data_IF_408260555184
#
_entry.id   IF_408260555184
#
_cell.length_a   1.000
_cell.length_b   1.000
_cell.length_c   1.000
_cell.angle_alpha   90.00
_cell.angle_beta   90.00
_cell.angle_gamma   90.00
#
_symmetry.space_group_name_H-M   'P 1'
#
loop_
_entity.id
_entity.type
_entity.pdbx_description
1 polymer ?
#
# COMPACT_ATOMS: atom_id res chain seq x y z
N UNK A 1 -5.94 5.67 2.64
CA UNK A 1 -5.75 5.04 1.54
C UNK A 1 -4.75 5.83 0.33
N UNK A 2 -4.26 5.33 -0.79
CA UNK A 2 -3.40 5.77 -1.66
C UNK A 2 -3.76 7.08 -1.98
N UNK A 3 -4.92 7.13 -2.50
CA UNK A 3 -5.07 7.68 -4.11
C UNK A 3 -4.55 8.02 -4.91
N UNK A 4 -4.67 6.65 -5.68
CA UNK A 4 -3.89 6.30 -6.91
C UNK A 4 -5.16 5.90 -7.43
N UNK A 5 -5.06 5.72 -8.79
CA UNK A 5 -6.30 5.27 -10.35
C UNK A 5 -5.53 3.86 -10.39
N UNK A 6 -7.11 3.43 -11.44
CA UNK A 6 -6.53 1.93 -12.01
C UNK A 6 -4.84 2.15 -12.72
N UNK A 7 -4.73 3.11 -13.09
CA UNK A 7 -2.75 2.99 -13.81
C UNK A 7 -1.62 3.32 -12.34
N UNK A 8 -2.23 3.46 -11.72
CA UNK A 8 -0.82 3.64 -10.49
C UNK A 8 -0.63 2.08 -10.27
N UNK A 9 0.76 2.42 -10.11
CA UNK A 9 1.96 1.03 -10.17
C UNK A 9 1.94 0.96 -8.64
N UNK A 10 0.78 -0.17 -8.44
CA UNK A 10 0.30 -0.35 -6.60
C UNK A 10 -0.06 -2.01 -6.82
N UNK A 11 1.05 -3.01 -6.54
CA UNK A 11 0.67 -4.10 -5.49
C UNK A 11 -0.17 -4.55 -4.66
N UNK A 12 -1.27 -5.27 -4.17
CA UNK A 12 -1.77 -5.29 -2.85
C UNK A 12 -2.27 -6.84 -2.51
N UNK A 13 -1.90 -7.51 -1.66
CA UNK A 13 -2.29 -9.12 -1.70
C UNK A 13 -2.63 -8.91 -0.06
N UNK A 14 -3.75 -9.69 0.51
CA UNK A 14 -4.81 -10.21 1.58
C UNK A 14 -4.76 -11.41 1.74
N UNK A 15 -3.92 -12.42 2.48
CA UNK A 15 -4.35 -13.79 2.77
C UNK A 15 -5.24 -13.70 3.99
N UNK A 16 -6.47 -14.66 3.77
CA UNK A 16 -7.68 -14.39 5.26
C UNK A 16 -7.27 -16.14 5.40
N UNK A 17 -7.38 -16.10 6.77
CA UNK A 17 -7.40 -17.45 7.44
C UNK A 17 -8.14 -17.38 8.49
N UNK A 18 -9.55 -17.51 9.10
CA UNK A 18 -10.07 -17.64 10.16
C UNK A 18 -10.15 -16.07 10.30
N UNK A 19 -10.13 -15.93 11.62
CA UNK A 19 -10.22 -14.44 11.85
C UNK A 19 -9.56 -13.64 11.46
N UNK A 20 -7.48 -13.88 11.04
CA UNK A 20 -6.55 -13.56 10.86
C UNK A 20 -6.22 -12.95 8.80
N UNK A 21 -5.82 -11.93 9.33
CA UNK A 21 -5.35 -11.39 7.79
C UNK A 21 -3.80 -11.03 7.83
N UNK A 22 -3.40 -11.36 6.66
CA UNK A 22 -1.79 -11.09 6.40
C UNK A 22 -2.15 -10.28 5.40
N UNK A 23 -1.65 -8.93 5.34
CA UNK A 23 -1.47 -8.07 4.57
C UNK A 23 -0.46 -7.57 3.77
N UNK A 24 0.50 -7.70 2.65
CA UNK A 24 1.76 -6.89 1.51
C UNK A 24 0.65 -6.09 0.99
N UNK A 25 1.52 -5.01 0.91
CA UNK A 25 1.77 -4.08 -0.46
C UNK A 25 3.00 -3.57 -0.85
N UNK A 26 2.64 -2.74 -2.72
CA UNK A 26 4.02 -2.73 -2.78
C UNK A 26 3.60 -1.46 -3.74
N UNK A 27 4.46 -0.28 -3.55
CA UNK A 27 4.25 1.21 -4.45
C UNK A 27 5.19 1.06 -5.34
N UNK A 28 5.58 1.33 -6.62
CA UNK A 28 6.41 1.39 -7.75
C UNK A 28 6.50 2.80 -8.09
N UNK A 29 7.86 3.22 -9.07
CA UNK A 29 7.65 3.78 -10.01
C UNK A 29 7.33 3.37 -11.05
N UNK A 30 6.84 4.20 -11.99
CA UNK A 30 6.67 2.96 -13.70
C UNK A 30 7.62 2.68 -14.48
N UNK A 31 8.99 3.03 -14.08
CA UNK A 31 10.24 2.23 -14.64
C UNK A 31 10.34 1.10 -13.40
N UNK A 32 10.25 1.16 -12.21
CA UNK A 32 10.48 0.10 -11.24
C UNK A 32 11.86 0.18 -10.50
N UNK A 33 12.70 1.31 -10.66
CA UNK A 33 13.70 1.44 -10.18
C UNK A 33 13.87 2.37 -8.68
N UNK A 34 12.47 2.36 -8.41
CA UNK A 34 11.87 2.22 -6.90
C UNK A 34 10.78 1.72 -6.44
N UNK A 35 10.90 1.07 -4.98
CA UNK A 35 9.89 0.08 -4.65
C UNK A 35 9.70 0.32 -3.10
N UNK A 36 8.31 0.87 -2.60
CA UNK A 36 8.27 0.47 -1.27
C UNK A 36 7.51 -0.42 -1.08
N UNK A 37 7.66 -1.73 0.03
CA UNK A 37 7.52 -2.54 0.37
C UNK A 37 6.72 -2.06 2.05
N UNK A 38 5.63 -2.61 2.13
CA UNK A 38 4.62 -2.88 3.63
C UNK A 38 3.66 -3.85 3.39
N UNK A 39 3.81 -4.23 5.02
CA UNK A 39 2.67 -5.34 5.46
C UNK A 39 2.24 -5.00 6.72
N UNK A 40 1.25 -5.99 7.29
CA UNK A 40 1.15 -6.64 8.44
C UNK A 40 0.30 -7.72 8.76
N UNK A 41 -0.33 -8.21 9.67
CA UNK A 41 -0.80 -9.07 10.09
C UNK A 41 -1.79 -8.71 11.70
N UNK A 42 -2.73 -9.03 11.59
CA UNK A 42 -4.00 -8.70 12.27
C UNK A 42 -5.08 -9.61 12.36
N UNK A 43 -6.26 -9.05 12.78
CA UNK A 43 -7.49 -9.79 12.86
C UNK A 43 -7.80 -9.03 11.61
N UNK A 44 -9.39 -9.54 11.48
CA UNK A 44 -9.85 -9.20 9.76
C UNK A 44 -10.83 -8.03 10.37
N UNK A 45 -10.93 -7.73 11.93
CA UNK A 45 -12.28 -6.69 12.29
C UNK A 45 -11.37 -5.48 12.43
N UNK A 46 -9.52 -5.83 12.49
CA UNK A 46 -8.57 -4.38 12.87
C UNK A 46 -8.04 -4.14 11.41
N UNK A 47 -7.83 -4.96 10.37
CA UNK A 47 -7.38 -5.02 9.38
C UNK A 47 -7.86 -3.87 8.54
N UNK A 48 -8.91 -3.83 8.34
CA UNK A 48 -9.41 -1.74 7.30
C UNK A 48 -8.76 -1.13 7.72
N UNK A 49 -8.93 -0.83 9.26
CA UNK A 49 -8.00 0.53 10.39
C UNK A 49 -6.37 0.26 9.71
N UNK A 50 -6.02 -0.34 9.61
CA UNK A 50 -4.36 -0.25 9.56
C UNK A 50 -4.03 -0.26 7.58
N UNK A 51 -4.55 -0.49 7.19
CA UNK A 51 -4.77 -0.58 5.34
C UNK A 51 -4.32 0.86 5.25
N UNK A 52 -4.86 1.88 5.78
CA UNK A 52 -5.00 3.11 5.73
C UNK A 52 -3.61 4.07 6.57
N UNK A 53 -3.45 3.26 7.54
CA UNK A 53 -2.12 3.66 8.18
C UNK A 53 -0.67 2.98 7.60
N UNK A 54 -1.06 2.33 6.48
CA UNK A 54 0.53 1.27 6.43
C UNK A 54 0.38 2.21 4.90
N UNK A 55 -0.51 2.63 4.10
CA UNK A 55 -0.40 3.48 2.93
C UNK A 55 -0.19 5.17 3.29
N UNK A 56 -0.21 5.64 4.47
CA UNK A 56 0.75 6.51 4.72
C UNK A 56 1.59 6.71 5.04
N UNK A 57 2.42 5.84 5.71
CA UNK A 57 3.70 5.41 5.92
C UNK A 57 4.89 4.87 4.72
N UNK A 58 3.88 4.19 4.33
CA UNK A 58 4.64 4.05 2.41
C UNK A 58 5.05 5.11 1.89
N UNK A 59 3.91 5.72 1.54
CA UNK A 59 4.39 7.49 1.03
C UNK A 59 4.82 8.21 1.95
N UNK A 60 5.00 8.14 3.08
CA UNK A 60 5.81 9.05 3.97
C UNK A 60 7.41 8.61 3.69
N UNK A 61 7.67 7.62 3.53
CA UNK A 61 8.96 7.16 3.02
C UNK A 61 9.68 6.84 1.62
N UNK A 62 8.12 7.00 0.76
CA UNK A 62 8.61 7.00 -0.86
C UNK A 62 9.34 8.04 -1.40
N UNK A 63 10.19 8.19 -2.00
CA UNK A 63 10.38 9.38 -3.44
C UNK A 63 9.28 10.41 -3.48
N UNK A 64 9.74 11.77 -3.82
CA UNK A 64 8.59 12.84 -4.26
C UNK A 64 8.19 12.36 -5.27
N UNK A 65 9.47 11.57 -6.49
CA UNK A 65 8.72 11.20 -7.51
C UNK A 65 7.30 9.73 -7.73
N UNK A 66 7.98 8.69 -6.71
CA UNK A 66 7.11 7.74 -6.39
C UNK A 66 5.77 8.65 -6.10
N UNK A 67 5.97 9.26 -4.75
CA UNK A 67 4.49 9.65 -4.14
C UNK A 67 3.56 10.48 -4.70
N UNK A 68 4.09 11.48 -6.38
CA UNK A 68 3.46 12.04 -7.20
C UNK A 68 2.47 11.09 -8.21
N UNK A 69 2.64 10.10 -8.40
CA UNK A 69 1.99 9.35 -8.97
C UNK A 69 0.49 8.54 -8.04
N UNK A 70 0.59 9.18 -7.11
CA UNK A 70 -0.81 9.12 -6.10
C UNK A 70 -1.14 9.87 -5.52
N UNK A 71 -1.08 11.08 -6.24
CA UNK A 71 -1.53 12.67 -5.84
C UNK A 71 -1.84 13.25 -6.89
N UNK A 72 -2.87 12.30 -7.80
CA UNK A 72 -3.53 13.36 -8.80
C UNK A 72 -4.74 12.71 -8.61
N UNK A 73 -5.95 13.52 -8.77
CA UNK A 73 -7.34 13.54 -8.52
C UNK A 73 -8.13 12.71 -9.34
#
# INVERSE_FOLDING_TARGET
GLGGSCHSPVAALALIDGDRVTFRAEIMTEDGTEIEEGGFEASLADAPALVGALAADMLADASPALRALFSQP
#
